data_IF_837574418467
#
_entry.id   IF_837574418467
#
_cell.length_a   1.000
_cell.length_b   1.000
_cell.length_c   1.000
_cell.angle_alpha   90.00
_cell.angle_beta   90.00
_cell.angle_gamma   90.00
#
_symmetry.space_group_name_H-M   'P 1'
#
loop_
_entity.id
_entity.type
_entity.pdbx_description
1 polymer ?
#
# COMPACT_ATOMS: atom_id res chain seq x y z
N UNK A 1 -4.44 28.80 14.91
CA UNK A 1 -4.73 28.58 13.26
C UNK A 1 -3.38 28.20 12.72
N UNK A 2 -2.01 28.69 12.36
CA UNK A 2 -0.97 28.32 11.58
C UNK A 2 -0.14 26.78 11.95
N UNK A 3 -0.01 26.84 13.42
CA UNK A 3 0.73 25.69 14.22
C UNK A 3 0.01 24.12 13.89
N UNK A 4 -1.23 24.33 13.75
CA UNK A 4 -2.41 23.37 13.15
C UNK A 4 -1.96 23.15 11.82
N UNK A 5 -1.95 24.21 11.12
CA UNK A 5 -1.92 23.67 9.72
C UNK A 5 -0.24 23.05 9.28
N UNK A 6 0.80 23.77 10.07
CA UNK A 6 1.77 22.50 10.48
C UNK A 6 1.89 21.48 10.71
N UNK A 7 1.15 20.93 11.51
CA UNK A 7 1.22 19.60 12.23
C UNK A 7 0.35 18.71 11.54
N UNK A 8 -0.88 19.33 10.65
CA UNK A 8 -1.74 18.51 9.67
C UNK A 8 -0.48 18.09 8.26
N UNK A 9 0.09 18.95 8.13
CA UNK A 9 1.13 18.98 7.05
C UNK A 9 1.97 18.00 7.15
N UNK A 10 2.82 18.14 7.99
CA UNK A 10 3.35 16.95 8.92
C UNK A 10 3.39 15.46 8.70
N UNK A 11 2.18 15.54 9.62
CA UNK A 11 1.29 14.17 9.43
C UNK A 11 1.04 13.62 8.51
N UNK A 12 0.88 14.38 7.56
CA UNK A 12 0.02 13.89 6.21
C UNK A 12 1.17 13.40 5.31
N UNK A 13 2.66 14.09 5.16
CA UNK A 13 3.93 14.24 4.80
C UNK A 13 4.25 12.52 5.20
N UNK A 14 4.36 12.22 6.97
CA UNK A 14 5.21 10.97 7.09
C UNK A 14 4.22 9.95 7.03
N UNK A 15 2.78 9.90 7.02
CA UNK A 15 2.43 9.20 6.37
C UNK A 15 2.06 8.50 4.69
N UNK A 16 2.56 9.39 4.30
CA UNK A 16 2.70 9.18 3.01
C UNK A 16 3.94 8.59 2.62
N UNK A 17 4.80 9.32 3.27
CA UNK A 17 6.25 8.53 2.87
C UNK A 17 6.34 6.93 3.43
N UNK A 18 5.27 6.80 5.11
CA UNK A 18 5.42 5.70 5.48
C UNK A 18 4.81 4.26 4.78
N UNK A 19 4.18 4.81 3.88
CA UNK A 19 2.90 3.86 3.63
C UNK A 19 3.34 2.69 2.39
N UNK A 20 4.20 3.39 1.93
CA UNK A 20 4.49 2.92 0.15
C UNK A 20 5.44 1.45 1.12
N UNK A 21 6.44 1.71 1.65
CA UNK A 21 7.35 0.35 2.03
C UNK A 21 6.60 -0.48 2.83
N UNK A 22 5.35 -0.36 3.61
CA UNK A 22 4.75 -0.55 4.02
C UNK A 22 3.43 -1.61 3.30
N UNK A 23 3.24 -0.83 2.38
CA UNK A 23 1.90 -1.48 1.49
C UNK A 23 2.83 -2.71 0.62
N UNK A 24 4.57 -2.20 0.05
CA UNK A 24 4.91 -3.69 -0.40
C UNK A 24 5.30 -4.79 0.41
N UNK A 25 5.86 -4.19 1.27
CA UNK A 25 5.60 -5.37 2.45
C UNK A 25 4.42 -6.40 2.22
N UNK A 26 2.98 -5.61 3.09
CA UNK A 26 1.99 -6.44 2.98
C UNK A 26 1.53 -7.22 1.86
N UNK A 27 2.00 -6.98 1.13
CA UNK A 27 1.81 -7.56 -0.48
C UNK A 27 2.82 -8.39 -0.93
N UNK A 28 4.01 -8.68 -0.36
CA UNK A 28 4.52 -9.80 -0.50
C UNK A 28 4.30 -10.94 0.56
N UNK A 29 3.65 -10.47 1.92
CA UNK A 29 3.17 -11.27 2.89
C UNK A 29 2.05 -12.27 2.54
N UNK A 30 1.05 -11.66 1.67
CA UNK A 30 -0.17 -12.07 1.49
C UNK A 30 0.49 -12.63 0.24
N UNK A 31 1.11 -12.87 -0.45
CA UNK A 31 1.46 -13.39 -2.06
C UNK A 31 2.53 -14.15 -1.30
N UNK A 32 2.54 -14.53 -0.10
CA UNK A 32 3.62 -15.73 0.06
C UNK A 32 3.18 -17.40 0.02
N UNK A 33 4.22 -18.37 -0.70
CA UNK A 33 5.63 -18.24 -1.23
C UNK A 33 5.59 -17.63 -2.51
N UNK A 34 4.99 -16.73 -2.92
CA UNK A 34 5.74 -15.70 -4.20
C UNK A 34 6.71 -15.19 -3.83
N UNK A 35 7.81 -15.02 -5.33
CA UNK A 35 8.78 -14.62 -4.82
C UNK A 35 8.46 -12.95 -5.06
N UNK A 36 9.02 -12.08 -4.10
CA UNK A 36 8.84 -10.96 -3.80
C UNK A 36 9.11 -10.01 -4.94
N UNK A 37 10.31 -10.30 -5.68
CA UNK A 37 10.76 -9.26 -6.75
C UNK A 37 9.40 -9.44 -7.66
N UNK A 38 8.64 -10.60 -7.98
CA UNK A 38 7.51 -10.98 -8.66
C UNK A 38 6.34 -10.22 -8.25
N UNK A 39 5.92 -10.06 -7.04
CA UNK A 39 4.81 -9.54 -6.27
C UNK A 39 5.15 -7.67 -6.40
N UNK A 40 6.64 -7.75 -5.90
CA UNK A 40 6.71 -5.88 -6.27
C UNK A 40 6.47 -5.62 -7.56
N UNK A 41 6.95 -6.04 -8.31
CA UNK A 41 6.96 -5.36 -9.87
C UNK A 41 5.25 -5.62 -10.59
N UNK A 42 4.53 -6.43 -10.02
CA UNK A 42 2.94 -6.49 -10.11
C UNK A 42 2.16 -5.17 -9.14
N UNK A 43 2.57 -5.07 -8.03
CA UNK A 43 2.21 -3.94 -7.13
C UNK A 43 2.80 -2.36 -8.22
N UNK A 44 3.88 -2.34 -8.35
CA UNK A 44 4.34 -1.35 -9.04
C UNK A 44 4.03 -1.34 -10.52
N UNK A 45 3.49 -1.97 -11.11
CA UNK A 45 2.64 -2.03 -12.69
C UNK A 45 1.22 -1.64 -12.29
N UNK A 46 0.81 -2.20 -11.86
CA UNK A 46 -0.63 -1.50 -10.91
C UNK A 46 -0.69 -0.21 -11.02
N UNK A 47 0.78 0.30 -9.66
CA UNK A 47 0.75 1.83 -9.60
C UNK A 47 0.69 2.44 -11.04
N UNK A 48 1.74 2.21 -11.54
CA UNK A 48 1.85 3.07 -12.67
C UNK A 48 0.60 2.89 -14.14
N UNK A 49 -0.37 1.71 -13.50
CA UNK A 49 -1.30 2.06 -14.88
C UNK A 49 -2.66 3.17 -13.99
N UNK A 50 -2.04 3.07 -12.93
CA UNK A 50 -3.39 4.06 -12.02
C UNK A 50 -2.93 5.16 -12.32
N UNK A 51 -1.68 5.72 -12.26
CA UNK A 51 -0.86 7.07 -12.26
C UNK A 51 -1.16 7.38 -13.70
N UNK A 52 -0.63 6.76 -14.69
CA UNK A 52 -1.63 6.72 -16.47
C UNK A 52 -2.83 7.02 -16.41
N UNK A 53 -3.48 6.38 -15.61
CA UNK A 53 -4.70 6.56 -16.35
C UNK A 53 -5.33 8.02 -15.46
N UNK A 54 -4.89 8.51 -14.70
CA UNK A 54 -4.82 9.73 -13.52
C UNK A 54 -3.86 11.06 -14.80
N UNK A 55 -3.15 10.97 -15.06
CA UNK A 55 -2.32 11.64 -16.14
C UNK A 55 -3.01 11.91 -17.57
N UNK A 56 -3.49 10.32 -17.80
CA UNK A 56 -4.70 10.85 -19.25
C UNK A 56 -6.21 11.77 -19.34
N UNK A 57 -6.69 11.65 -17.41
CA UNK A 57 -7.82 12.40 -17.32
C UNK A 57 -7.25 13.80 -16.95
N UNK A 58 -6.12 14.14 -16.60
CA UNK A 58 -5.53 15.57 -16.68
C UNK A 58 -5.23 15.95 -18.01
N UNK A 59 -4.72 15.65 -18.81
CA UNK A 59 -4.76 16.11 -20.16
C UNK A 59 -5.90 16.02 -21.07
N UNK A 60 -6.82 15.84 -20.55
CA UNK A 60 -8.87 16.05 -21.06
C UNK A 60 -8.74 17.89 -20.51
N UNK A 61 -8.49 18.40 -21.17
CA UNK A 61 -9.34 19.69 -21.47
C UNK A 61 -10.28 20.37 -20.82
N UNK A 62 -11.64 19.57 -20.92
CA UNK A 62 -12.36 19.30 -20.05
C UNK A 62 -12.44 19.24 -18.71
N UNK A 63 -11.46 18.54 -18.22
CA UNK A 63 -11.38 17.93 -16.68
C UNK A 63 -10.38 18.87 -16.07
N UNK A 64 -9.29 19.16 -17.23
CA UNK A 64 -8.70 20.47 -16.28
C UNK A 64 -9.02 22.25 -15.96
N UNK A 65 -9.99 22.06 -17.01
CA UNK A 65 -10.79 23.58 -15.93
C UNK A 65 -11.60 23.27 -14.78
N UNK A 66 -11.32 21.51 -14.30
CA UNK A 66 -12.31 21.68 -12.89
C UNK A 66 -11.37 20.84 -12.03
N UNK A 67 -9.86 21.49 -11.53
CA UNK A 67 -9.36 20.57 -10.35
C UNK A 67 -9.79 19.70 -9.55
N UNK A 68 -11.61 20.53 -9.19
CA UNK A 68 -11.72 19.67 -7.88
C UNK A 68 -12.17 18.54 -8.16
N UNK A 69 -12.59 17.70 -9.41
CA UNK A 69 -12.52 16.00 -9.47
C UNK A 69 -11.10 15.66 -9.07
N UNK A 70 -10.10 15.77 -9.13
CA UNK A 70 -8.91 15.11 -8.43
C UNK A 70 -9.17 15.16 -6.59
N UNK A 71 -9.20 16.14 -6.12
CA UNK A 71 -9.50 16.03 -4.75
C UNK A 71 -10.27 14.72 -4.63
N UNK A 72 -11.81 15.29 -4.97
CA UNK A 72 -12.61 14.23 -5.00
C UNK A 72 -12.52 12.84 -4.89
N UNK A 73 -12.05 12.55 -6.25
CA UNK A 73 -11.24 11.23 -6.71
C UNK A 73 -10.35 10.08 -5.46
N UNK A 74 -9.04 11.17 -5.82
CA UNK A 74 -7.95 10.93 -3.75
C UNK A 74 -8.81 10.52 -3.08
N UNK A 75 -9.65 11.32 -2.61
CA UNK A 75 -10.36 11.20 -0.86
C UNK A 75 -11.12 9.81 -0.99
N UNK A 76 -12.22 9.53 -2.21
CA UNK A 76 -12.64 8.64 -2.41
C UNK A 76 -11.77 6.96 -2.88
N UNK A 77 -10.99 7.37 -3.00
CA UNK A 77 -9.71 6.87 -3.81
C UNK A 77 -9.21 6.43 -2.16
N UNK A 78 -8.47 7.34 -0.86
CA UNK A 78 -8.23 6.95 0.48
C UNK A 78 -9.29 6.17 1.04
N UNK A 79 -10.45 6.74 0.63
CA UNK A 79 -11.69 6.19 1.80
C UNK A 79 -12.02 4.64 1.66
N UNK A 80 -11.43 4.28 -0.06
CA UNK A 80 -12.27 2.87 -0.51
C UNK A 80 -10.82 1.68 0.05
N UNK A 81 -9.64 2.32 -0.10
CA UNK A 81 -8.45 1.53 0.69
C UNK A 81 -8.60 0.73 1.69
N UNK A 82 -8.97 2.29 2.57
CA UNK A 82 -8.91 1.45 4.11
C UNK A 82 -10.07 1.35 4.40
N UNK A 83 -11.13 1.04 3.91
CA UNK A 83 -12.04 0.21 3.64
C UNK A 83 -11.96 -1.06 3.51
N UNK A 84 -10.93 -1.53 2.76
CA UNK A 84 -10.67 -2.36 1.88
C UNK A 84 -9.52 -3.16 2.60
N UNK A 85 -8.88 -2.48 3.07
CA UNK A 85 -7.55 -2.51 4.53
C UNK A 85 -8.07 -3.49 5.35
N UNK A 86 -9.25 -2.59 5.95
CA UNK A 86 -9.67 -3.47 7.37
C UNK A 86 -10.28 -4.84 7.01
N UNK A 87 -10.53 -5.24 5.71
CA UNK A 87 -10.85 -6.48 5.61
C UNK A 87 -9.79 -7.69 5.44
N UNK A 88 -8.46 -7.09 5.43
CA UNK A 88 -7.36 -7.58 4.81
C UNK A 88 -6.75 -8.53 6.47
N UNK A 89 -6.60 -9.30 6.90
CA UNK A 89 -6.38 -10.09 7.90
C UNK A 89 -4.90 -10.19 7.80
N UNK A 90 -4.14 -9.98 8.97
CA UNK A 90 -3.23 -10.16 8.71
C UNK A 90 -2.76 -12.18 9.31
N UNK A 91 -1.87 -12.13 7.64
CA UNK A 91 -1.38 -13.68 7.87
C UNK A 91 0.30 -14.15 7.31
N UNK A 92 0.72 -13.77 9.22
CA UNK A 92 2.22 -13.69 9.05
C UNK A 92 2.80 -15.53 8.90
N UNK A 93 3.04 -15.75 6.98
CA UNK A 93 2.61 -17.42 7.22
C UNK A 93 4.31 -17.57 7.01
N UNK A 94 5.50 -16.28 7.34
CA UNK A 94 6.74 -16.39 7.11
C UNK A 94 7.29 -17.08 8.42
N UNK A 95 6.96 -16.28 9.26
CA UNK A 95 6.71 -16.63 11.16
C UNK A 95 5.94 -18.29 10.92
N UNK A 96 5.04 -18.66 10.77
CA UNK A 96 4.71 -19.65 11.08
C UNK A 96 5.72 -20.91 10.59
N UNK A 97 6.14 -20.36 9.45
CA UNK A 97 6.88 -21.51 8.56
C UNK A 97 8.59 -21.96 9.44
N UNK A 98 8.90 -20.77 10.31
CA UNK A 98 10.18 -20.73 10.82
C UNK A 98 9.80 -21.49 12.54
N UNK A 99 8.54 -20.82 13.12
CA UNK A 99 8.43 -21.65 14.24
C UNK A 99 8.47 -22.99 13.93
N UNK A 100 7.49 -23.63 12.33
CA UNK A 100 7.90 -24.90 12.59
C UNK A 100 9.11 -25.78 12.55
N UNK A 101 10.18 -25.21 11.92
CA UNK A 101 11.75 -25.55 11.82
C UNK A 101 12.23 -25.82 12.94
N UNK A 102 12.22 -24.27 13.60
CA UNK A 102 12.53 -24.08 14.94
C UNK A 102 12.24 -25.52 15.56
N UNK A 103 11.03 -26.02 16.00
CA UNK A 103 10.60 -27.46 16.34
C UNK A 103 11.26 -28.55 16.20
N UNK A 104 10.98 -28.89 14.72
CA UNK A 104 11.66 -30.05 13.88
C UNK A 104 13.02 -29.71 14.29
N UNK A 105 14.38 -28.85 14.79
CA UNK A 105 15.13 -29.33 14.65
C UNK A 105 15.42 -29.63 16.17
N UNK A 106 14.65 -28.96 17.44
CA UNK A 106 14.81 -29.43 18.81
C UNK A 106 14.40 -31.22 18.80
N UNK A 107 13.40 -31.83 18.08
CA UNK A 107 13.39 -32.93 18.36
C UNK A 107 14.32 -33.55 17.17
N UNK A 108 15.00 -33.55 16.46
CA UNK A 108 16.09 -34.17 16.13
C UNK A 108 17.33 -34.13 16.71
N UNK A 109 17.70 -33.87 18.01
CA UNK A 109 18.46 -33.81 18.94
C UNK A 109 18.10 -34.26 20.19
N UNK A 110 17.51 -35.13 20.23
CA UNK A 110 16.79 -35.97 21.06
C UNK A 110 17.32 -37.58 20.93
#
# INVERSE_FOLDING_TARGET
>A
MIALLFVLFGLAAMSFVGVVPLFFEAGCEIAYPVNEVLVGTCLQMASFIVSGIYFLLLLNQFLASYTAWMTWTLLAGTTVSLFILYFVKDQYSRLDLDDDNVSQIQYNHY
#
